data_IF_149932108647
#
_entry.id   IF_149932108647
#
_cell.length_a   1.000
_cell.length_b   1.000
_cell.length_c   1.000
_cell.angle_alpha   90.00
_cell.angle_beta   90.00
_cell.angle_gamma   90.00
#
_symmetry.space_group_name_H-M   'P 1'
#
loop_
_entity.id
_entity.type
_entity.pdbx_description
1 polymer ?
#
# COMPACT_ATOMS: atom_id res chain seq x y z
N UNK A 1 -6.82 16.29 24.34
CA UNK A 1 -5.89 16.65 24.27
C UNK A 1 -5.23 15.70 23.55
N UNK A 2 -4.01 14.80 24.25
CA UNK A 2 -3.30 13.81 23.06
C UNK A 2 -3.79 13.20 22.28
N UNK A 3 -5.29 12.69 21.66
CA UNK A 3 -5.69 11.86 20.90
C UNK A 3 -5.89 12.83 19.45
N UNK A 4 -5.89 14.32 20.01
CA UNK A 4 -6.28 15.60 18.40
C UNK A 4 -4.47 15.40 17.70
N UNK A 5 -3.41 15.26 18.36
CA UNK A 5 -2.41 16.09 18.07
C UNK A 5 -1.89 14.42 17.23
N UNK A 6 -2.29 13.07 17.82
CA UNK A 6 -2.11 12.09 17.23
C UNK A 6 -2.95 11.66 15.72
N UNK A 7 -4.12 12.24 15.74
CA UNK A 7 -5.04 12.54 14.44
C UNK A 7 -4.43 13.87 13.39
N UNK A 8 -3.75 14.98 14.06
CA UNK A 8 -3.26 15.83 13.03
C UNK A 8 -2.02 15.29 12.79
N UNK A 9 -1.07 14.79 13.31
CA UNK A 9 0.41 13.77 13.37
C UNK A 9 -0.07 13.02 11.79
N UNK A 10 -1.47 12.37 11.89
CA UNK A 10 -2.05 11.14 11.04
C UNK A 10 -2.13 11.96 9.81
N UNK A 11 -2.98 12.90 9.53
CA UNK A 11 -3.31 13.91 8.93
C UNK A 11 -2.35 14.11 7.49
N UNK A 12 -1.09 14.76 8.36
CA UNK A 12 0.20 15.41 8.21
C UNK A 12 1.31 14.13 7.36
N UNK A 13 0.74 12.96 8.23
CA UNK A 13 1.50 11.82 7.66
C UNK A 13 0.72 11.33 5.80
N UNK A 14 -0.55 11.25 6.25
CA UNK A 14 -1.59 11.01 5.19
C UNK A 14 -1.49 11.77 3.80
N UNK A 15 -0.82 13.56 4.26
CA UNK A 15 -1.18 14.48 2.92
C UNK A 15 0.27 14.37 2.06
N UNK A 16 1.36 14.20 2.91
CA UNK A 16 2.92 13.90 2.33
C UNK A 16 2.90 12.66 1.85
N UNK A 17 2.21 11.52 2.39
CA UNK A 17 1.96 10.22 1.69
C UNK A 17 0.86 10.45 0.51
N UNK A 18 -0.01 11.23 0.79
CA UNK A 18 -0.65 11.59 -0.53
C UNK A 18 -0.06 12.48 -1.27
N UNK A 19 1.19 13.18 -1.88
CA UNK A 19 2.01 13.72 -2.25
C UNK A 19 3.09 12.60 -2.99
N UNK A 20 3.83 12.03 -2.09
CA UNK A 20 4.35 11.22 -2.47
C UNK A 20 4.28 9.65 -3.01
N UNK A 21 2.97 9.24 -2.99
CA UNK A 21 2.76 8.03 -3.88
C UNK A 21 2.02 8.34 -6.91
N UNK A 22 1.11 8.28 -7.63
CA UNK A 22 1.30 9.57 -8.61
C UNK A 22 2.46 10.55 -9.26
N UNK A 23 4.00 10.02 -8.31
CA UNK A 23 4.93 10.65 -9.46
C UNK A 23 5.67 9.03 -9.61
N UNK A 24 5.29 8.32 -10.44
CA UNK A 24 5.55 7.17 -11.45
C UNK A 24 6.36 6.15 -10.81
N UNK A 25 6.76 6.18 -9.39
CA UNK A 25 7.79 5.39 -8.69
C UNK A 25 7.26 3.96 -8.30
N UNK A 26 7.57 2.86 -8.01
CA UNK A 26 7.37 1.62 -7.56
C UNK A 26 7.40 2.13 -5.90
N UNK A 27 8.05 2.72 -5.34
CA UNK A 27 8.09 3.11 -3.97
C UNK A 27 6.42 3.50 -3.47
N UNK A 28 5.77 4.60 -4.22
CA UNK A 28 3.98 4.28 -4.10
C UNK A 28 3.08 2.78 -3.75
N UNK A 29 3.52 2.18 -4.01
CA UNK A 29 3.41 0.56 -3.30
C UNK A 29 3.39 0.04 -2.43
N UNK A 30 4.70 0.06 -1.67
CA UNK A 30 5.59 -0.01 -0.26
C UNK A 30 4.37 0.68 0.87
N UNK A 31 3.75 1.81 0.42
CA UNK A 31 2.48 2.19 1.10
C UNK A 31 1.54 1.20 1.45
N UNK A 32 1.32 0.36 0.79
CA UNK A 32 0.00 -0.48 1.51
C UNK A 32 0.78 -0.96 2.62
N UNK A 33 1.79 -2.00 2.69
CA UNK A 33 2.06 -2.78 4.26
C UNK A 33 2.42 -1.91 5.42
N UNK A 34 2.93 -0.68 5.17
CA UNK A 34 3.29 0.34 6.02
C UNK A 34 1.95 0.93 6.53
N UNK A 35 0.79 1.21 5.70
CA UNK A 35 -0.55 1.29 6.57
C UNK A 35 -1.07 0.25 6.97
N UNK A 36 -1.03 -1.06 6.55
CA UNK A 36 -1.43 -2.22 6.99
C UNK A 36 -0.79 -2.11 8.96
N UNK A 37 0.62 -1.65 8.83
CA UNK A 37 1.07 -2.13 10.27
C UNK A 37 0.33 -1.04 11.17
N UNK A 38 0.31 0.35 10.27
CA UNK A 38 -0.62 1.26 11.27
C UNK A 38 -1.81 0.58 11.55
N UNK A 39 -2.17 0.32 11.01
CA UNK A 39 -3.61 0.29 11.18
C UNK A 39 -3.81 -0.99 12.37
N UNK A 40 -3.10 -2.32 12.31
CA UNK A 40 -2.86 -3.02 12.90
C UNK A 40 -2.17 -2.54 14.61
N UNK A 41 -1.04 -1.47 14.41
CA UNK A 41 -0.94 -0.98 15.63
C UNK A 41 -1.73 -0.44 16.43
N UNK A 42 -2.70 0.63 15.77
CA UNK A 42 -3.94 0.81 15.98
C UNK A 42 -4.76 0.02 16.95
N UNK A 43 -5.34 -0.85 16.33
CA UNK A 43 -6.14 -2.06 17.14
C UNK A 43 -5.57 -2.63 17.79
N UNK A 44 -4.54 -2.69 18.14
CA UNK A 44 -4.08 -3.48 19.12
C UNK A 44 -4.04 -2.23 20.39
N UNK A 45 -3.32 -1.00 20.02
CA UNK A 45 -3.73 0.05 20.91
C UNK A 45 -4.73 0.69 21.88
N UNK A 46 -6.16 0.32 20.57
CA UNK A 46 -7.22 0.35 21.33
C UNK A 46 -8.10 -0.73 21.97
N UNK A 47 -7.04 -1.84 22.04
CA UNK A 47 -7.54 -3.27 22.97
C UNK A 47 -8.88 -3.96 22.04
N UNK A 48 -8.56 -3.44 21.06
CA UNK A 48 -9.81 -3.97 19.97
C UNK A 48 -9.59 -5.24 19.79
N UNK A 49 -8.29 -5.89 19.89
CA UNK A 49 -7.81 -7.45 18.96
C UNK A 49 -7.27 -7.90 20.59
N UNK A 50 -9.08 -8.28 21.11
CA UNK A 50 -8.74 -9.20 22.39
C UNK A 50 -8.38 -10.88 22.33
N UNK A 51 -7.31 -10.94 21.39
CA UNK A 51 -6.51 -12.23 20.89
C UNK A 51 -5.07 -12.27 21.35
N UNK A 52 -4.53 -13.33 20.92
CA UNK A 52 -3.38 -13.97 21.65
C UNK A 52 -1.93 -13.26 20.64
N UNK A 53 -0.80 -12.99 21.21
CA UNK A 53 0.02 -12.26 20.37
C UNK A 53 0.27 -12.66 18.98
N UNK A 54 0.33 -14.19 19.53
CA UNK A 54 0.24 -15.35 18.11
C UNK A 54 -0.69 -15.23 17.03
N UNK A 55 -1.46 -15.11 17.16
CA UNK A 55 -3.07 -14.72 16.26
C UNK A 55 -3.23 -13.35 15.87
N UNK A 56 -2.39 -12.29 16.12
CA UNK A 56 -2.04 -10.74 15.62
C UNK A 56 -0.98 -10.96 14.62
N UNK A 57 0.17 -11.77 15.01
CA UNK A 57 1.53 -12.05 14.08
C UNK A 57 1.02 -12.82 12.90
N UNK A 58 0.20 -14.26 13.09
CA UNK A 58 -0.33 -14.76 12.06
C UNK A 58 -1.13 -13.99 11.23
N UNK A 59 -2.22 -13.04 11.38
CA UNK A 59 -3.12 -12.39 10.87
C UNK A 59 -1.97 -11.49 10.11
N UNK A 60 -0.85 -10.69 10.70
CA UNK A 60 -0.15 -9.49 10.12
C UNK A 60 1.00 -10.13 8.63
N UNK A 61 1.39 -11.79 9.15
CA UNK A 61 2.00 -12.27 7.65
C UNK A 61 0.96 -12.51 6.92
N UNK A 62 -0.49 -13.20 6.94
CA UNK A 62 -1.19 -13.11 5.76
C UNK A 62 -1.65 -12.00 5.59
N UNK A 63 -2.31 -11.00 5.63
CA UNK A 63 -2.41 -9.61 5.17
C UNK A 63 -1.23 -9.18 4.11
N UNK A 64 -0.03 -9.27 4.99
CA UNK A 64 1.43 -8.95 4.16
C UNK A 64 1.88 -9.39 2.94
N UNK A 65 0.97 -11.02 2.95
CA UNK A 65 1.36 -11.86 1.71
C UNK A 65 0.21 -11.63 0.48
N UNK A 66 -0.85 -11.56 0.94
CA UNK A 66 -1.87 -11.18 0.48
C UNK A 66 -1.65 -9.73 -0.22
N UNK A 67 -1.39 -8.62 0.32
CA UNK A 67 -0.97 -7.10 -0.02
C UNK A 67 0.04 -6.84 -1.02
N UNK A 68 1.38 -7.84 -0.67
CA UNK A 68 2.33 -8.31 -1.76
C UNK A 68 1.93 -8.78 -2.77
N UNK A 69 1.38 -9.75 -2.48
CA UNK A 69 1.08 -10.21 -3.91
C UNK A 69 -0.36 -10.11 -5.13
N UNK A 70 -1.25 -9.32 -4.39
CA UNK A 70 -2.13 -8.63 -5.17
C UNK A 70 -1.50 -7.17 -5.46
N UNK A 71 -0.53 -6.58 -4.89
CA UNK A 71 0.22 -5.73 -5.57
C UNK A 71 1.33 -5.90 -6.09
N UNK A 72 1.72 -6.99 -6.85
CA UNK A 72 2.76 -7.60 -7.74
C UNK A 72 2.18 -7.49 -9.09
N UNK A 73 1.07 -8.49 -8.74
CA UNK A 73 -0.04 -8.61 -9.63
C UNK A 73 -0.82 -7.79 -10.41
N UNK A 74 -0.77 -6.92 -9.96
CA UNK A 74 -1.36 -4.78 -10.40
C UNK A 74 -0.29 -4.26 -11.05
N UNK A 75 1.41 -4.40 -10.68
CA UNK A 75 2.05 -3.95 -11.34
C UNK A 75 2.21 -4.80 -12.70
N UNK A 76 2.23 -6.45 -12.25
CA UNK A 76 2.66 -6.97 -14.00
C UNK A 76 1.33 -6.79 -14.71
N UNK A 77 0.34 -6.51 -14.71
CA UNK A 77 -1.09 -6.17 -15.31
C UNK A 77 -0.59 -4.77 -16.35
N UNK A 78 -0.21 -3.87 -14.99
CA UNK A 78 0.03 -2.53 -16.01
C UNK A 78 1.35 -2.74 -16.97
N UNK A 79 2.31 -3.15 -16.06
CA UNK A 79 3.68 -3.20 -17.63
C UNK A 79 2.67 -4.37 -18.74
N UNK A 80 1.89 -5.09 -18.56
CA UNK A 80 1.70 -5.78 -19.98
C UNK A 80 0.62 -4.94 -20.51
N UNK A 81 0.11 -4.15 -20.28
CA UNK A 81 -0.82 -2.98 -20.86
C UNK A 81 0.14 -1.88 -21.05
N UNK A 82 1.27 -1.39 -20.73
CA UNK A 82 2.37 -0.67 -21.30
C UNK A 82 3.20 -1.12 -22.12
N UNK A 83 3.31 -2.12 -22.42
CA UNK A 83 3.67 -2.65 -23.40
C UNK A 83 3.13 -3.11 -25.00
N UNK A 84 1.76 -3.42 -24.69
CA UNK A 84 0.68 -3.89 -25.43
C UNK A 84 0.44 -2.65 -26.76
N UNK A 85 0.83 -1.18 -25.62
CA UNK A 85 0.44 0.07 -26.05
C UNK A 85 1.90 0.56 -26.56
N UNK A 86 2.99 0.21 -26.36
CA UNK A 86 4.16 0.62 -26.99
C UNK A 86 4.40 -0.17 -28.24
N UNK A 87 4.03 -1.90 -28.43
CA UNK A 87 3.51 -2.39 -29.47
C UNK A 87 3.04 -1.84 -30.21
N UNK A 88 1.60 -1.14 -30.28
CA UNK A 88 0.68 -0.43 -31.03
C UNK A 88 1.81 1.08 -31.78
N UNK A 89 1.91 1.61 -30.93
CA UNK A 89 2.88 2.67 -31.35
C UNK A 89 3.79 2.15 -32.23
N UNK A 90 4.76 1.28 -32.10
CA UNK A 90 5.64 0.78 -33.04
C UNK A 90 5.09 0.07 -34.41
N UNK A 91 3.85 -0.52 -34.86
CA UNK A 91 3.13 -0.33 -35.38
C UNK A 91 2.58 0.38 -36.46
N UNK A 92 2.43 1.70 -36.16
CA UNK A 92 1.83 3.04 -36.65
C UNK A 92 3.21 3.46 -37.07
N UNK A 93 4.57 3.20 -36.68
CA UNK A 93 5.92 3.98 -36.70
C UNK A 93 6.58 3.52 -37.62
N UNK A 94 5.93 1.89 -38.61
CA UNK A 94 6.95 1.28 -39.33
C UNK A 94 5.57 1.56 -40.53
N UNK A 95 4.75 2.03 -41.10
CA UNK A 95 4.01 2.16 -42.41
C UNK A 95 3.74 3.89 -42.98
#
# INVERSE_FOLDING_TARGET
MFRIYAFLIAIVILGVQYFLSRRDNAYWGAILPILYLMTMGYLWFFGTLSGSTIDLVIAIFAGLIALLGAWASGRESMKKKRKRELEKMKSYDIQ
#
